data_IF_807127095663
#
_entry.id   IF_807127095663
#
_cell.length_a   1.000
_cell.length_b   1.000
_cell.length_c   1.000
_cell.angle_alpha   90.00
_cell.angle_beta   90.00
_cell.angle_gamma   90.00
#
_symmetry.space_group_name_H-M   'P 1'
#
loop_
_entity.id
_entity.type
_entity.pdbx_description
1 polymer ?
#
# COMPACT_ATOMS: atom_id res chain seq x y z
N UNK A 1 -14.16 4.71 -12.22
CA UNK A 1 -14.31 3.44 -11.62
C UNK A 1 -15.50 3.34 -10.79
N UNK A 2 -16.60 2.40 -10.13
CA UNK A 2 -17.26 2.75 -9.48
C UNK A 2 -16.30 2.40 -8.05
N UNK A 3 -15.55 2.00 -8.03
CA UNK A 3 -14.95 1.33 -6.44
C UNK A 3 -14.09 2.82 -6.24
N UNK A 4 -13.78 3.40 -7.14
CA UNK A 4 -12.55 4.83 -6.84
C UNK A 4 -13.79 5.71 -6.36
N UNK A 5 -15.18 5.94 -7.03
CA UNK A 5 -16.08 6.61 -6.91
C UNK A 5 -16.96 6.41 -5.58
N UNK A 6 -16.68 5.17 -4.94
CA UNK A 6 -17.06 4.38 -3.58
C UNK A 6 -16.30 5.43 -2.77
N UNK A 7 -14.75 5.18 -2.81
CA UNK A 7 -14.09 5.36 -1.55
C UNK A 7 -13.37 7.16 -1.45
N UNK A 8 -13.66 7.52 -2.59
CA UNK A 8 -13.51 8.83 -2.68
C UNK A 8 -14.40 9.98 -1.52
N UNK A 9 -16.11 8.95 -2.24
CA UNK A 9 -17.29 9.27 -1.24
C UNK A 9 -17.02 9.05 0.18
N UNK A 10 -16.72 7.93 0.64
CA UNK A 10 -16.39 7.49 1.83
C UNK A 10 -15.27 8.68 2.67
N UNK A 11 -14.07 8.77 2.14
CA UNK A 11 -13.21 9.91 2.72
C UNK A 11 -13.70 11.06 2.33
N UNK A 12 -14.81 11.80 1.66
CA UNK A 12 -15.19 13.15 1.71
C UNK A 12 -16.36 13.34 2.96
N UNK A 13 -17.28 12.16 2.88
CA UNK A 13 -18.06 11.64 4.19
C UNK A 13 -17.65 11.77 5.36
N UNK A 14 -16.26 11.21 5.65
CA UNK A 14 -15.50 10.48 6.67
C UNK A 14 -14.13 10.94 6.41
N UNK A 15 -13.75 12.21 6.37
CA UNK A 15 -12.69 12.30 6.21
C UNK A 15 -11.11 12.03 7.65
N UNK A 16 -11.79 11.78 8.68
CA UNK A 16 -10.65 10.86 9.67
C UNK A 16 -11.18 9.30 9.71
N UNK A 17 -12.14 8.67 9.04
CA UNK A 17 -12.24 7.03 9.13
C UNK A 17 -10.94 6.81 8.65
N UNK A 18 -10.16 5.67 9.71
CA UNK A 18 -8.47 4.82 9.26
C UNK A 18 -9.23 4.49 8.06
N UNK A 19 -10.20 3.08 7.99
CA UNK A 19 -10.39 2.43 7.16
C UNK A 19 -10.79 2.94 5.81
N UNK A 20 -11.56 4.08 5.58
CA UNK A 20 -11.73 4.64 4.51
C UNK A 20 -10.87 5.74 3.74
N UNK A 21 -9.72 5.54 5.08
CA UNK A 21 -8.37 6.54 4.33
C UNK A 21 -7.43 5.34 3.96
N UNK A 22 -7.67 4.38 4.39
CA UNK A 22 -6.70 2.91 4.16
C UNK A 22 -6.97 2.41 2.71
N UNK A 23 -8.41 2.47 2.42
CA UNK A 23 -8.95 2.07 1.26
C UNK A 23 -8.52 2.91 -0.14
N UNK A 24 -8.72 4.37 0.35
CA UNK A 24 -8.43 5.22 -0.47
C UNK A 24 -7.08 5.50 -0.72
N UNK A 25 -6.06 5.31 0.08
CA UNK A 25 -4.76 5.28 -0.16
C UNK A 25 -4.15 4.11 -1.10
N UNK A 26 -4.99 2.83 -0.63
CA UNK A 26 -4.83 1.75 -1.71
C UNK A 26 -4.66 1.96 -3.14
N UNK A 27 -6.09 2.55 -3.33
CA UNK A 27 -6.55 3.00 -4.44
C UNK A 27 -5.23 4.15 -5.60
N UNK A 28 -4.86 5.30 -4.63
CA UNK A 28 -4.05 6.48 -4.63
C UNK A 28 -2.48 5.37 -5.73
N UNK A 29 -2.25 4.41 -4.76
CA UNK A 29 -0.85 3.56 -5.09
C UNK A 29 -1.23 3.03 -6.22
N UNK A 30 -2.80 2.29 -6.10
CA UNK A 30 -3.03 1.22 -8.22
C UNK A 30 -3.02 2.72 -8.75
N UNK A 31 -3.25 4.00 -8.96
CA UNK A 31 -3.07 4.37 -9.67
C UNK A 31 -1.49 4.95 -9.92
N UNK A 32 -0.72 4.85 -9.22
CA UNK A 32 0.54 5.69 -9.03
C UNK A 32 0.29 7.09 -8.55
N UNK A 33 -0.43 7.33 -7.56
CA UNK A 33 -0.69 8.32 -7.00
C UNK A 33 -0.03 8.78 -6.13
N UNK A 34 1.04 8.99 -5.61
CA UNK A 34 2.15 8.82 -4.59
C UNK A 34 1.55 10.12 -3.62
N UNK A 35 1.44 10.93 -3.88
CA UNK A 35 1.14 12.40 -3.43
C UNK A 35 -0.91 11.94 -2.62
N UNK A 36 -1.30 11.65 -3.24
CA UNK A 36 -2.67 11.46 -3.03
C UNK A 36 -2.73 10.30 -1.74
N UNK A 37 -1.77 9.18 -1.83
CA UNK A 37 -0.93 8.08 -1.41
C UNK A 37 -0.80 8.27 0.21
N UNK A 38 -0.05 9.42 0.12
CA UNK A 38 0.90 9.93 1.46
C UNK A 38 -0.58 10.87 2.21
N UNK A 39 -1.41 11.57 1.50
CA UNK A 39 -2.37 11.88 1.93
C UNK A 39 -3.17 10.81 2.97
N UNK A 40 -3.66 9.93 2.39
CA UNK A 40 -4.67 8.96 2.87
C UNK A 40 -4.10 8.63 3.80
N UNK A 41 -3.01 7.71 3.60
CA UNK A 41 -1.67 7.24 4.63
C UNK A 41 -1.59 7.63 5.97
N UNK A 42 -1.36 9.03 5.62
CA UNK A 42 -1.52 9.71 7.16
C UNK A 42 -2.75 9.48 7.86
N UNK A 43 -3.79 9.24 7.58
CA UNK A 43 -4.81 9.51 8.03
C UNK A 43 -5.57 8.03 8.86
N UNK A 44 -4.71 6.55 8.36
CA UNK A 44 -5.07 6.06 8.33
C UNK A 44 -4.24 4.85 9.46
N UNK A 45 -4.74 4.22 9.88
CA UNK A 45 -4.16 2.91 11.28
C UNK A 45 -3.21 2.76 10.54
N UNK A 46 -1.84 3.11 11.39
CA UNK A 46 -0.43 2.48 10.69
C UNK A 46 -0.25 1.38 11.47
N UNK A 47 -0.92 1.09 12.23
CA UNK A 47 -0.54 -0.61 12.92
C UNK A 47 -0.86 -1.93 12.20
N UNK A 48 -1.95 -1.50 11.32
CA UNK A 48 -2.18 -2.54 10.66
C UNK A 48 -1.76 -3.71 9.78
N UNK A 49 -2.03 -4.48 9.45
CA UNK A 49 -0.80 -5.22 7.90
C UNK A 49 -1.23 -4.52 6.82
N UNK A 50 -2.33 -4.33 6.67
CA UNK A 50 -2.54 -3.38 5.14
C UNK A 50 -2.52 -2.35 5.32
N UNK A 51 -1.88 -1.59 6.34
CA UNK A 51 -1.15 0.25 6.26
C UNK A 51 0.23 -0.43 5.53
N UNK A 52 1.02 -1.84 6.51
CA UNK A 52 1.94 -1.45 6.34
C UNK A 52 2.67 -2.10 5.25
N UNK A 53 2.03 -3.06 4.12
CA UNK A 53 1.88 -3.64 3.03
C UNK A 53 1.26 -2.51 2.04
N UNK A 54 0.66 -1.31 2.41
CA UNK A 54 0.62 -0.10 1.26
C UNK A 54 2.57 0.60 1.74
N UNK A 55 2.59 0.64 2.99
CA UNK A 55 3.49 1.26 3.26
C UNK A 55 5.16 0.72 1.90
N UNK A 56 4.89 -0.60 1.64
CA UNK A 56 5.61 -1.47 0.86
C UNK A 56 5.75 -0.91 -0.60
N UNK A 57 4.33 -0.96 -0.83
CA UNK A 57 3.42 -1.16 -2.53
C UNK A 57 3.99 1.04 -2.82
N UNK A 58 3.93 1.78 -1.45
CA UNK A 58 4.48 3.03 -1.56
C UNK A 58 6.10 3.49 -1.91
N UNK A 59 7.00 2.75 -1.34
CA UNK A 59 8.23 2.60 -1.16
C UNK A 59 8.65 1.77 -3.08
N UNK A 60 8.04 0.56 -3.21
CA UNK A 60 8.44 0.07 -4.40
C UNK A 60 8.16 0.97 -5.69
N UNK A 61 6.99 2.13 -5.68
CA UNK A 61 6.81 2.75 -6.33
C UNK A 61 7.60 3.76 -6.64
N UNK A 62 7.95 4.50 -5.27
CA UNK A 62 9.46 5.63 -5.18
C UNK A 62 10.62 5.26 -5.65
N UNK A 63 10.82 3.86 -5.60
CA UNK A 63 12.09 3.54 -6.14
C UNK A 63 12.94 2.87 -5.30
N UNK A 64 12.10 2.63 -3.78
CA UNK A 64 12.77 2.61 -2.52
C UNK A 64 13.10 0.97 -2.36
N UNK A 65 13.35 0.16 -2.98
CA UNK A 65 13.16 -1.12 -3.32
C UNK A 65 13.50 -1.61 -1.71
N UNK A 66 14.36 -1.63 -0.63
CA UNK A 66 15.16 -2.30 0.38
C UNK A 66 13.99 -1.71 1.52
N UNK A 67 13.30 -0.74 1.74
CA UNK A 67 11.86 -0.16 2.19
C UNK A 67 10.82 -1.54 2.01
N UNK A 68 10.65 -1.28 1.06
CA UNK A 68 9.69 -2.32 0.44
C UNK A 68 9.84 -3.81 0.76
N UNK A 69 11.11 -4.38 0.54
CA UNK A 69 10.98 -5.37 1.11
C UNK A 69 10.83 -5.80 3.13
N UNK A 70 11.46 -4.46 3.49
CA UNK A 70 11.15 -4.45 4.45
C UNK A 70 9.53 -4.90 4.74
N UNK A 71 9.41 -3.45 4.48
CA UNK A 71 7.36 -3.33 4.88
C UNK A 71 6.83 -4.85 4.05
N UNK A 72 6.85 -5.37 3.36
CA UNK A 72 6.49 -6.74 2.87
C UNK A 72 6.64 -7.91 3.79
N UNK A 73 8.06 -7.69 3.81
CA UNK A 73 8.08 -8.96 5.44
C UNK A 73 7.58 -8.48 6.72
N UNK A 74 7.28 -7.38 6.67
CA UNK A 74 6.76 -7.27 7.94
C UNK A 74 5.06 -7.58 7.95
N UNK A 75 4.72 -6.79 7.08
CA UNK A 75 2.91 -7.24 6.67
C UNK A 75 2.87 -8.79 6.63
N UNK A 76 3.61 -9.07 5.84
CA UNK A 76 3.32 -11.11 5.61
C UNK A 76 3.48 -11.61 6.97
N UNK A 77 4.70 -11.24 7.73
CA UNK A 77 4.48 -12.18 9.38
C UNK A 77 3.48 -11.60 10.17
N UNK A 78 2.68 -10.59 9.64
CA UNK A 78 1.58 -10.53 10.33
C UNK A 78 0.30 -11.02 9.79
N UNK A 79 0.49 -11.75 8.49
CA UNK A 79 -0.23 -12.69 7.77
C UNK A 79 -1.32 -12.27 6.65
N UNK A 80 -0.82 -10.67 6.07
CA UNK A 80 -1.31 -10.05 4.80
C UNK A 80 -1.40 -11.10 3.80
N UNK A 81 -2.16 -11.78 3.23
CA UNK A 81 -1.68 -12.10 1.84
C UNK A 81 -1.27 -11.51 0.59
N UNK A 82 -1.34 -10.62 0.49
CA UNK A 82 -1.10 -9.46 -0.53
C UNK A 82 0.40 -8.97 -0.17
N UNK A 83 0.82 -9.06 1.05
CA UNK A 83 2.16 -8.48 1.27
C UNK A 83 3.36 -10.09 0.95
N UNK A 84 2.35 -10.97 1.17
CA UNK A 84 3.43 -12.43 0.62
C UNK A 84 3.31 -12.44 -0.72
N UNK A 85 2.29 -12.07 -1.55
CA UNK A 85 2.21 -12.15 -3.05
C UNK A 85 3.26 -11.07 -3.41
N UNK A 86 3.09 -9.96 -2.68
CA UNK A 86 3.80 -8.96 -3.60
C UNK A 86 5.85 -9.53 -3.04
N UNK A 87 6.33 -9.72 -1.91
CA UNK A 87 7.36 -9.95 -1.57
C UNK A 87 7.89 -11.28 -2.65
N UNK A 88 7.09 -12.06 -2.79
CA UNK A 88 7.29 -13.02 -3.94
C UNK A 88 7.33 -12.70 -5.04
N UNK A 89 6.67 -11.71 -5.98
CA UNK A 89 6.75 -10.74 -6.81
C UNK A 89 8.13 -9.87 -6.92
N UNK A 90 8.41 -9.48 -5.77
CA UNK A 90 9.55 -8.44 -5.67
C UNK A 90 10.69 -9.44 -5.93
N UNK A 91 11.08 -10.54 -4.91
CA UNK A 91 11.95 -11.13 -5.44
C UNK A 91 12.56 -11.94 -6.98
N UNK A 92 11.14 -12.38 -7.28
CA UNK A 92 11.23 -12.91 -9.08
C UNK A 92 11.71 -11.48 -9.36
N UNK A 93 11.48 -10.50 -10.03
CA UNK A 93 12.15 -9.38 -10.01
C UNK A 93 13.02 -9.38 -10.25
N UNK A 94 13.97 -8.85 -8.95
CA UNK A 94 15.34 -9.08 -8.38
C UNK A 94 16.22 -10.36 -8.46
N UNK A 95 15.67 -11.33 -8.98
CA UNK A 95 16.39 -12.48 -9.61
C UNK A 95 16.94 -12.46 -11.03
N UNK A 96 16.06 -11.64 -11.68
CA UNK A 96 15.91 -11.94 -13.30
C UNK A 96 17.19 -10.77 -13.06
N UNK A 97 17.07 -9.65 -12.72
CA UNK A 97 17.64 -8.63 -12.83
C UNK A 97 19.28 -8.79 -12.40
N UNK A 98 19.56 -9.90 -11.78
CA UNK A 98 20.86 -10.53 -11.29
C UNK A 98 21.51 -11.42 -12.59
N UNK A 99 20.44 -11.94 -13.55
CA UNK A 99 21.20 -12.12 -14.97
C UNK A 99 21.23 -11.58 -16.01
#
# INVERSE_FOLDING_TARGET
RSSDLVFDIAVRMYPNDEVANLNAAAVSLTKKDLENAIKYMDKANHQTAEFINNVGVYNFLNGDVQRAIAAFNQAAQMGNEAAKANLQQLQQILNMKKK
#
